data_IF_460583754674
#
_entry.id   IF_460583754674
#
_cell.length_a   1.000
_cell.length_b   1.000
_cell.length_c   1.000
_cell.angle_alpha   90.00
_cell.angle_beta   90.00
_cell.angle_gamma   90.00
#
_symmetry.space_group_name_H-M   'P 1'
#
loop_
_entity.id
_entity.type
_entity.pdbx_description
1 polymer ?
#
# COMPACT_ATOMS: atom_id res chain seq x y z
N UNK A 1 -5.15 -15.41 -27.91
CA UNK A 1 -5.13 -13.87 -27.60
C UNK A 1 -5.57 -14.80 -25.87
N UNK A 2 -4.46 -14.44 -24.87
CA UNK A 2 -5.26 -14.44 -23.20
C UNK A 2 -5.82 -12.73 -23.19
N UNK A 3 -7.21 -12.53 -22.34
CA UNK A 3 -7.65 -11.78 -22.45
C UNK A 3 -6.34 -11.54 -20.87
N UNK A 4 -6.60 -9.75 -21.25
CA UNK A 4 -5.89 -9.19 -20.30
C UNK A 4 -6.64 -9.52 -18.78
N UNK A 5 -5.81 -9.91 -18.20
CA UNK A 5 -6.51 -10.34 -16.86
C UNK A 5 -6.38 -8.99 -15.71
N UNK A 6 -7.37 -8.62 -15.21
CA UNK A 6 -7.34 -7.49 -14.23
C UNK A 6 -6.17 -8.07 -12.95
N UNK A 7 -5.97 -6.99 -12.36
CA UNK A 7 -5.61 -7.79 -10.69
C UNK A 7 -5.35 -6.96 -9.95
N UNK A 8 -5.97 -7.57 -8.71
CA UNK A 8 -6.38 -6.42 -7.78
C UNK A 8 -5.22 -6.36 -6.78
N UNK A 9 -4.65 -5.07 -6.44
CA UNK A 9 -3.89 -4.98 -6.09
C UNK A 9 -4.42 -4.10 -4.24
N UNK A 10 -3.83 -4.22 -3.60
CA UNK A 10 -4.30 -3.79 -2.10
C UNK A 10 -3.66 -2.68 -0.93
N UNK A 11 -4.24 -1.85 -0.30
CA UNK A 11 -2.67 -1.40 0.40
C UNK A 11 -3.82 -1.87 1.73
N UNK A 12 -3.41 -2.34 3.04
CA UNK A 12 -4.11 -2.79 4.41
C UNK A 12 -3.14 -2.30 5.76
N UNK A 13 -3.12 -1.17 6.11
CA UNK A 13 -2.93 -1.14 8.00
C UNK A 13 -3.59 -2.44 8.49
N UNK A 14 -2.81 -3.73 8.75
CA UNK A 14 -3.71 -4.57 9.74
C UNK A 14 -3.19 -4.53 11.47
N UNK A 15 -2.31 -3.26 11.15
CA UNK A 15 -2.36 -2.99 13.14
C UNK A 15 -1.36 -4.07 13.87
N UNK A 16 -1.58 -5.33 13.63
CA UNK A 16 -1.01 -6.31 14.60
C UNK A 16 -1.34 -7.59 13.28
N UNK A 17 -0.17 -7.89 12.80
CA UNK A 17 0.09 -9.41 12.39
C UNK A 17 0.21 -10.51 13.25
N UNK A 18 1.00 -10.12 14.38
CA UNK A 18 1.85 -11.05 15.26
C UNK A 18 0.79 -12.11 16.17
N UNK A 19 -0.38 -11.24 16.33
CA UNK A 19 -1.40 -12.35 16.84
C UNK A 19 -1.91 -13.80 16.50
N UNK A 20 -2.01 -14.42 17.14
CA UNK A 20 -2.30 -15.66 17.32
C UNK A 20 -4.03 -15.74 16.37
N UNK A 21 -3.99 -16.26 15.05
CA UNK A 21 -4.81 -16.46 14.49
C UNK A 21 -5.08 -15.07 12.97
N UNK A 22 -4.55 -14.43 13.48
CA UNK A 22 -4.68 -12.94 12.66
C UNK A 22 -3.85 -12.71 11.43
N UNK A 23 -3.06 -14.10 10.55
CA UNK A 23 -2.38 -13.83 9.74
C UNK A 23 -3.31 -14.85 8.82
N UNK A 24 -3.85 -16.33 9.21
CA UNK A 24 -5.61 -16.49 8.67
C UNK A 24 -6.06 -15.62 8.57
N UNK A 25 -6.68 -14.64 9.39
CA UNK A 25 -7.66 -13.74 9.47
C UNK A 25 -7.48 -12.69 8.11
N UNK A 26 -6.65 -12.32 8.04
CA UNK A 26 -6.05 -11.34 6.92
C UNK A 26 -6.34 -12.34 5.70
N UNK A 27 -5.25 -13.28 5.45
CA UNK A 27 -5.31 -14.38 4.04
C UNK A 27 -6.68 -14.60 3.49
N UNK A 28 -7.56 -14.83 4.65
CA UNK A 28 -8.91 -15.20 4.44
C UNK A 28 -9.93 -13.96 3.81
N UNK A 29 -9.53 -12.82 4.70
CA UNK A 29 -9.99 -11.68 4.01
C UNK A 29 -9.72 -11.13 2.70
N UNK A 30 -8.34 -11.27 2.27
CA UNK A 30 -8.19 -10.98 1.13
C UNK A 30 -8.58 -12.14 -0.10
N UNK A 31 -8.67 -13.32 0.24
CA UNK A 31 -9.04 -13.75 -0.63
C UNK A 31 -10.77 -13.57 -1.31
N UNK A 32 -11.68 -13.62 0.04
CA UNK A 32 -12.94 -13.39 -0.14
C UNK A 32 -12.89 -12.40 -1.15
N UNK A 33 -12.32 -10.91 -0.64
CA UNK A 33 -12.25 -9.78 -1.50
C UNK A 33 -11.39 -10.18 -3.59
N UNK A 34 -10.93 -11.26 -3.15
CA UNK A 34 -10.41 -11.69 -4.44
C UNK A 34 -9.07 -11.00 -4.64
N UNK A 35 -8.26 -10.21 -4.01
CA UNK A 35 -7.03 -9.71 -3.54
C UNK A 35 -5.96 -10.21 -4.30
N UNK A 36 -5.39 -10.58 -5.35
CA UNK A 36 -4.10 -11.22 -5.39
C UNK A 36 -2.86 -10.83 -5.03
N UNK A 37 -2.57 -9.53 -4.80
CA UNK A 37 -1.48 -9.34 -3.78
C UNK A 37 -2.07 -7.92 -2.88
N UNK A 38 -1.76 -8.02 -1.55
CA UNK A 38 -1.44 -6.54 -1.01
C UNK A 38 -0.51 -6.35 0.02
N UNK A 39 -0.10 -5.09 -0.21
CA UNK A 39 0.96 -4.46 0.66
C UNK A 39 0.18 -4.32 1.90
N UNK A 40 1.23 -4.43 2.68
CA UNK A 40 0.77 -4.64 4.51
C UNK A 40 1.90 -4.19 5.28
N UNK A 41 1.09 -2.96 5.97
CA UNK A 41 1.88 -1.79 7.28
C UNK A 41 1.01 -2.29 8.32
N UNK A 42 2.12 -2.15 9.73
CA UNK A 42 1.92 -2.58 10.93
C UNK A 42 1.63 -3.91 11.20
N UNK A 43 2.16 -4.82 10.37
CA UNK A 43 2.51 -6.28 10.34
C UNK A 43 2.88 -6.79 12.31
N UNK A 44 3.79 -5.87 12.51
CA UNK A 44 4.36 -5.93 13.69
C UNK A 44 5.08 -7.41 14.08
N UNK A 45 5.67 -8.13 13.08
CA UNK A 45 6.62 -8.96 13.28
C UNK A 45 8.16 -8.54 13.15
N UNK A 46 9.24 -9.39 13.80
CA UNK A 46 10.56 -9.21 13.72
C UNK A 46 11.17 -9.90 12.38
N UNK A 47 12.20 -9.43 11.93
CA UNK A 47 12.88 -9.62 11.45
C UNK A 47 12.29 -9.56 9.67
N UNK A 48 12.90 -10.15 8.71
CA UNK A 48 12.56 -10.49 7.40
C UNK A 48 12.22 -11.38 6.91
N UNK A 49 11.43 -12.16 6.29
CA UNK A 49 11.40 -13.65 5.47
C UNK A 49 10.26 -13.83 4.82
N UNK A 50 9.41 -14.98 4.80
CA UNK A 50 8.59 -14.91 3.91
C UNK A 50 8.06 -16.59 4.83
N UNK A 51 6.40 -16.69 4.75
CA UNK A 51 5.78 -17.16 5.29
C UNK A 51 4.75 -17.90 4.28
N UNK A 52 4.44 -19.36 4.80
CA UNK A 52 3.00 -19.79 3.78
C UNK A 52 1.81 -19.94 4.86
N UNK A 53 0.74 -19.06 4.49
CA UNK A 53 -0.30 -19.50 5.42
C UNK A 53 -1.27 -20.41 4.71
N UNK A 54 -1.85 -21.35 4.70
CA UNK A 54 -2.96 -22.59 4.50
C UNK A 54 -4.11 -22.16 5.52
N UNK A 55 -4.72 -21.79 3.91
CA UNK A 55 -6.28 -21.70 4.48
C UNK A 55 -6.94 -22.85 4.58
N UNK A 56 -7.93 -22.92 5.89
CA UNK A 56 -8.57 -24.11 6.80
C UNK A 56 -9.30 -24.17 5.38
N UNK A 57 -9.38 -26.16 4.80
CA UNK A 57 -10.27 -26.67 4.08
C UNK A 57 -10.10 -26.17 2.66
N UNK A 58 -9.47 -25.64 2.29
CA UNK A 58 -8.76 -25.14 0.53
C UNK A 58 -7.09 -25.81 0.59
N UNK A 59 -7.12 -26.20 -0.92
CA UNK A 59 -5.67 -25.91 -1.49
C UNK A 59 -4.92 -24.54 -1.91
N UNK A 60 -6.09 -23.48 -1.22
CA UNK A 60 -5.53 -22.59 -1.47
C UNK A 60 -4.57 -21.86 -0.17
N UNK A 61 -3.79 -21.10 -0.74
CA UNK A 61 -2.71 -20.55 0.42
C UNK A 61 -1.97 -19.16 0.23
N UNK A 62 -1.85 -18.22 1.49
CA UNK A 62 -1.43 -16.99 1.07
C UNK A 62 0.22 -17.05 1.21
N UNK A 63 0.66 -16.50 0.63
CA UNK A 63 2.48 -15.97 0.54
C UNK A 63 2.30 -14.97 1.53
N UNK A 64 3.20 -14.96 2.65
CA UNK A 64 3.07 -13.41 3.04
C UNK A 64 4.64 -13.48 3.24
N UNK A 65 4.85 -12.18 2.85
CA UNK A 65 6.35 -11.41 2.70
C UNK A 65 6.67 -10.39 3.57
N UNK A 66 7.47 -10.61 4.31
CA UNK A 66 7.67 -9.47 5.55
C UNK A 66 9.14 -8.90 6.19
N UNK A 67 8.88 -7.72 5.94
CA UNK A 67 10.00 -7.14 6.34
C UNK A 67 9.90 -5.88 7.81
N UNK A 68 10.00 -6.71 8.91
CA UNK A 68 10.55 -6.21 10.58
C UNK A 68 11.52 -5.54 11.45
N UNK A 69 10.92 -5.16 12.20
CA UNK A 69 12.31 -4.86 13.08
C UNK A 69 12.90 -5.34 14.13
N UNK A 70 13.11 -4.88 15.07
CA UNK A 70 13.75 -5.80 15.81
C UNK A 70 13.19 -5.88 17.45
N UNK A 71 11.73 -4.81 16.90
CA UNK A 71 10.69 -4.57 18.30
C UNK A 71 9.60 -4.71 16.93
N UNK A 72 8.65 -5.47 17.74
CA UNK A 72 7.28 -5.28 17.26
C UNK A 72 6.52 -4.47 17.43
N UNK A 73 6.75 -3.11 17.13
CA UNK A 73 6.00 -1.93 16.76
C UNK A 73 5.67 -1.59 15.25
N UNK A 74 6.47 -1.88 14.01
CA UNK A 74 6.63 -1.52 13.20
C UNK A 74 6.62 -2.23 11.41
N UNK A 75 6.49 -2.60 10.92
CA UNK A 75 6.57 -3.56 9.78
C UNK A 75 5.87 -3.51 9.01
N UNK A 76 6.57 -3.90 7.86
CA UNK A 76 5.76 -3.86 6.05
C UNK A 76 5.74 -4.98 5.35
N UNK A 77 4.94 -5.60 4.39
CA UNK A 77 5.17 -6.64 3.62
C UNK A 77 4.44 -6.86 2.59
N UNK A 78 3.91 -7.64 2.22
CA UNK A 78 3.17 -8.56 1.01
C UNK A 78 2.54 -9.71 1.52
N UNK A 79 1.04 -9.64 1.12
CA UNK A 79 0.29 -11.15 1.18
C UNK A 79 0.45 -11.28 -0.21
N UNK A 80 0.35 -12.36 -1.02
CA UNK A 80 0.05 -12.60 -2.01
C UNK A 80 -1.13 -13.92 -2.29
N UNK A 81 -1.45 -13.99 -3.57
CA UNK A 81 -2.16 -15.49 -3.64
C UNK A 81 -1.16 -16.25 -3.88
N UNK A 82 -1.64 -17.47 -4.38
CA UNK A 82 -0.49 -19.06 -4.65
C UNK A 82 -0.55 -18.20 -6.60
N UNK A 83 -1.30 -17.80 -6.76
CA UNK A 83 -1.01 -17.37 -8.58
C UNK A 83 0.08 -16.12 -8.93
N UNK A 84 0.16 -15.11 -8.15
CA UNK A 84 0.70 -13.99 -7.66
C UNK A 84 1.86 -14.26 -7.36
N UNK A 85 2.30 -15.33 -6.15
CA UNK A 85 3.29 -16.07 -5.77
C UNK A 85 4.27 -16.29 -6.92
N UNK A 86 3.65 -17.14 -7.62
CA UNK A 86 4.20 -17.86 -8.51
C UNK A 86 4.85 -16.58 -9.88
N UNK A 87 5.04 -15.24 -9.68
CA UNK A 87 5.08 -14.25 -10.75
C UNK A 87 6.66 -13.47 -10.33
N UNK A 88 6.94 -14.10 -8.58
CA UNK A 88 7.76 -12.67 -7.71
C UNK A 88 8.76 -13.29 -8.15
N UNK A 89 9.72 -12.02 -8.71
CA UNK A 89 10.91 -12.63 -9.21
C UNK A 89 12.37 -11.86 -8.02
N UNK A 90 11.64 -11.07 -6.88
CA UNK A 90 12.41 -10.31 -5.97
C UNK A 90 11.30 -9.73 -5.05
N UNK A 91 12.21 -9.97 -3.55
CA UNK A 91 11.16 -9.42 -2.50
C UNK A 91 13.22 -8.98 -1.58
N UNK A 92 12.44 -7.92 -1.59
CA UNK A 92 13.41 -6.77 -1.06
C UNK A 92 13.03 -5.82 0.40
N UNK A 93 13.41 -6.56 1.66
CA UNK A 93 13.17 -5.53 2.80
C UNK A 93 14.19 -5.00 2.89
N UNK A 94 13.61 -3.40 2.99
CA UNK A 94 14.77 -2.45 3.14
C UNK A 94 14.93 -1.46 4.39
N UNK A 95 13.61 -1.14 4.99
CA UNK A 95 13.19 -1.57 6.63
C UNK A 95 12.24 -1.92 6.58
N UNK A 96 11.96 -1.39 8.33
CA UNK A 96 10.75 -1.95 8.80
C UNK A 96 9.44 -1.03 8.58
N UNK A 97 9.44 -0.19 7.41
CA UNK A 97 8.58 0.80 7.09
C UNK A 97 8.90 0.80 5.25
N UNK A 98 9.66 -0.23 5.09
CA UNK A 98 9.82 0.34 4.03
C UNK A 98 10.09 -1.33 2.78
N UNK A 99 9.33 -2.22 2.01
CA UNK A 99 9.70 -3.44 1.05
C UNK A 99 9.03 -3.29 -0.24
N UNK A 100 10.17 -3.78 -0.97
CA UNK A 100 9.91 -4.18 -2.69
C UNK A 100 9.77 -5.36 -2.72
N UNK A 101 8.38 -5.73 -3.85
CA UNK A 101 8.65 -7.04 -4.73
C UNK A 101 8.33 -6.85 -5.91
N UNK A 102 9.04 -7.39 -6.17
CA UNK A 102 9.25 -6.95 -7.82
C UNK A 102 8.78 -8.70 -8.46
N UNK A 103 8.05 -8.19 -9.01
CA UNK A 103 7.19 -9.36 -10.37
C UNK A 103 7.55 -9.35 -11.66
N UNK A 104 7.73 -10.42 -12.36
CA UNK A 104 8.14 -11.00 -13.85
C UNK A 104 6.48 -10.73 -14.72
N UNK A 105 6.51 -9.97 -15.66
CA UNK A 105 5.28 -9.90 -16.67
C UNK A 105 5.53 -9.84 -18.17
N UNK A 106 4.65 -9.31 -18.58
CA UNK A 106 5.04 -8.52 -19.56
C UNK A 106 5.23 -7.04 -19.99
N UNK A 107 5.32 -6.17 -18.87
CA UNK A 107 5.65 -5.56 -17.76
C UNK A 107 6.27 -6.13 -16.86
N UNK A 108 7.96 -5.46 -16.29
CA UNK A 108 8.13 -5.80 -15.15
C UNK A 108 7.41 -4.58 -14.34
N UNK A 109 6.74 -5.43 -12.73
CA UNK A 109 6.36 -4.80 -11.84
C UNK A 109 7.27 -4.39 -10.53
N UNK A 110 7.03 -3.34 -9.95
CA UNK A 110 7.86 -3.21 -8.99
C UNK A 110 6.81 -2.52 -7.68
N UNK A 111 6.03 -3.09 -7.24
CA UNK A 111 5.42 -2.73 -5.48
C UNK A 111 6.26 -2.30 -4.35
N UNK A 112 5.56 -0.98 -3.67
CA UNK A 112 6.63 -0.76 -2.86
C UNK A 112 4.97 -0.83 -1.44
N UNK A 113 5.52 -1.68 -0.45
CA UNK A 113 4.76 -1.63 0.60
C UNK A 113 5.05 -0.53 1.60
N UNK A 114 4.45 0.41 2.03
CA UNK A 114 4.64 1.48 2.83
C UNK A 114 3.98 1.68 3.87
N UNK A 115 4.96 1.90 5.05
CA UNK A 115 4.51 2.64 6.65
C UNK A 115 5.36 3.93 6.75
N UNK A 116 4.79 5.14 6.02
CA UNK A 116 5.30 6.35 6.66
C UNK A 116 4.92 7.01 7.86
N UNK A 117 6.24 7.86 8.44
CA UNK A 117 5.80 8.64 10.17
C UNK A 117 5.32 9.45 9.78
N UNK A 118 4.58 9.12 10.89
CA UNK A 118 3.20 10.25 11.94
C UNK A 118 3.33 11.69 11.42
N UNK A 119 2.31 12.37 11.43
CA UNK A 119 2.67 13.83 11.30
C UNK A 119 3.09 14.27 12.36
N UNK A 120 3.12 14.18 13.75
CA UNK A 120 4.02 14.18 14.92
C UNK A 120 5.16 13.81 14.93
N UNK A 121 5.99 12.88 13.92
CA UNK A 121 7.35 12.85 13.99
C UNK A 121 7.85 13.79 13.75
N UNK A 122 9.65 13.98 13.82
CA UNK A 122 10.18 14.88 13.82
C UNK A 122 10.79 14.94 12.43
N UNK A 123 10.70 16.10 11.63
CA UNK A 123 11.22 16.30 9.99
C UNK A 123 12.14 15.68 9.75
N UNK A 124 13.04 15.29 11.13
CA UNK A 124 14.24 14.56 9.96
C UNK A 124 13.98 12.88 10.12
N UNK A 125 12.99 12.53 10.93
CA UNK A 125 12.90 10.88 10.44
C UNK A 125 11.45 11.03 9.34
N UNK A 126 10.82 12.25 8.71
CA UNK A 126 10.06 12.46 7.55
C UNK A 126 11.10 12.37 6.57
N UNK A 127 12.32 13.41 6.62
CA UNK A 127 13.22 13.41 5.38
C UNK A 127 13.85 12.28 5.41
N UNK A 128 14.44 11.61 6.19
CA UNK A 128 15.58 10.26 6.03
C UNK A 128 14.21 8.85 5.40
N UNK A 129 13.02 9.00 5.84
CA UNK A 129 12.08 8.02 5.25
C UNK A 129 12.05 8.62 3.90
N UNK A 130 11.55 9.75 3.24
CA UNK A 130 11.54 9.98 1.72
C UNK A 130 13.25 9.75 1.10
N UNK A 131 14.04 10.36 1.95
CA UNK A 131 15.38 9.98 1.05
C UNK A 131 15.17 8.35 1.03
N UNK A 132 15.38 7.64 1.82
CA UNK A 132 15.01 5.96 1.72
C UNK A 132 14.57 5.85 0.74
N UNK A 133 13.11 6.38 0.45
CA UNK A 133 12.08 6.12 -0.55
C UNK A 133 12.17 6.38 -2.02
N UNK A 134 13.26 7.77 -2.03
CA UNK A 134 13.84 8.49 -3.24
C UNK A 134 14.87 6.83 -4.08
N UNK A 135 16.09 7.20 -2.73
CA UNK A 135 16.86 6.02 -3.45
C UNK A 135 16.21 4.89 -3.89
N UNK A 136 15.34 4.16 -3.20
CA UNK A 136 14.85 2.95 -3.51
C UNK A 136 13.91 3.09 -5.06
N UNK A 137 13.04 4.23 -5.39
CA UNK A 137 12.57 4.49 -6.70
C UNK A 137 13.93 4.87 -7.74
N UNK A 138 15.24 5.11 -7.20
CA UNK A 138 16.00 5.92 -8.03
C UNK A 138 16.55 4.26 -9.46
N UNK A 139 16.16 3.05 -8.29
CA UNK A 139 16.83 2.20 -9.01
C UNK A 139 15.71 1.26 -9.45
N UNK A 140 14.86 1.41 -10.06
CA UNK A 140 13.48 1.44 -10.53
C UNK A 140 13.49 1.49 -12.15
N UNK A 141 13.55 0.62 -13.24
CA UNK A 141 13.90 1.60 -14.47
C UNK A 141 12.23 2.28 -14.85
N UNK A 142 12.52 3.30 -15.63
CA UNK A 142 11.53 3.87 -16.11
C UNK A 142 10.59 3.58 -17.15
N UNK A 143 11.20 2.28 -17.65
CA UNK A 143 10.31 1.52 -18.43
C UNK A 143 9.17 0.36 -17.64
N UNK A 144 9.34 0.30 -16.35
CA UNK A 144 9.08 -0.30 -15.86
C UNK A 144 7.55 -0.18 -15.08
N UNK A 145 6.71 -0.65 -14.73
CA UNK A 145 5.71 -0.19 -13.80
C UNK A 145 6.27 -0.29 -12.54
N UNK A 146 5.87 0.93 -11.30
CA UNK A 146 6.10 1.41 -10.31
C UNK A 146 4.43 1.97 -9.97
N UNK A 147 4.29 0.80 -8.75
CA UNK A 147 3.66 1.23 -7.66
C UNK A 147 3.72 1.49 -6.50
N UNK A 148 3.16 2.15 -5.46
CA UNK A 148 3.50 2.64 -4.20
C UNK A 148 2.58 1.98 -3.54
N UNK A 149 1.93 1.68 -2.61
CA UNK A 149 0.80 1.38 -1.99
C UNK A 149 1.32 0.69 -0.07
N UNK A 150 0.37 2.01 0.52
CA UNK A 150 0.93 1.99 2.02
C UNK A 150 -0.12 3.09 2.68
N UNK A 151 0.19 2.96 4.26
CA UNK A 151 0.10 4.30 5.04
C UNK A 151 1.05 4.99 4.90
N UNK A 152 0.53 6.55 4.38
CA UNK A 152 1.59 7.55 4.01
C UNK A 152 1.01 8.33 5.33
N UNK A 153 0.13 7.84 6.32
CA UNK A 153 -0.33 9.31 7.17
C UNK A 153 0.00 10.09 6.81
N UNK A 154 -1.13 10.76 5.81
CA UNK A 154 -1.15 12.19 4.87
C UNK A 154 -2.78 12.52 4.72
N UNK A 155 -2.79 13.71 4.79
CA UNK A 155 -3.88 13.97 3.56
C UNK A 155 -3.55 14.87 2.83
N UNK A 156 -3.70 14.44 1.41
CA UNK A 156 -3.45 15.26 0.23
C UNK A 156 -4.38 16.38 0.20
N UNK A 157 -5.57 16.52 0.51
CA UNK A 157 -6.66 17.65 0.08
C UNK A 157 -6.86 17.56 -1.11
N UNK A 158 -8.01 18.42 -1.36
CA UNK A 158 -8.63 18.91 -2.51
C UNK A 158 -7.87 20.01 -3.45
N UNK A 159 -7.16 20.87 -2.94
CA UNK A 159 -6.42 21.44 -3.71
C UNK A 159 -5.53 21.43 -4.59
N UNK A 160 -5.68 21.62 -6.26
CA UNK A 160 -5.00 20.86 -6.92
C UNK A 160 -3.89 22.12 -7.63
N UNK A 161 -4.06 23.36 -7.00
CA UNK A 161 -2.92 23.88 -8.05
C UNK A 161 -1.33 23.61 -7.72
N UNK A 162 -0.99 23.85 -8.73
CA UNK A 162 0.57 23.45 -8.58
C UNK A 162 0.87 21.75 -8.57
N UNK A 163 -0.76 20.96 -8.78
CA UNK A 163 -0.58 19.80 -8.74
C UNK A 163 -1.69 18.61 -9.42
N UNK A 164 -1.74 19.40 -10.43
CA UNK A 164 -2.61 19.13 -11.56
C UNK A 164 -2.45 17.82 -12.34
N UNK A 165 -1.25 17.31 -12.38
CA UNK A 165 -0.83 16.57 -13.27
C UNK A 165 -0.82 14.88 -12.40
N UNK A 166 -0.62 15.26 -10.60
CA UNK A 166 -0.46 14.12 -10.12
C UNK A 166 -1.64 13.97 -9.22
N UNK A 167 -2.48 15.29 -9.21
CA UNK A 167 -3.48 14.36 -8.10
C UNK A 167 -5.08 14.88 -8.69
N UNK A 168 -6.08 14.37 -8.71
CA UNK A 168 -7.17 14.09 -9.31
C UNK A 168 -8.29 14.80 -8.80
N UNK A 169 -9.30 14.78 -9.31
CA UNK A 169 -10.38 15.95 -9.06
C UNK A 169 -10.96 15.25 -7.94
N UNK A 170 -10.83 14.34 -6.94
CA UNK A 170 -11.93 13.61 -6.37
C UNK A 170 -11.04 13.44 -4.91
N UNK A 171 -10.03 13.99 -4.30
CA UNK A 171 -9.84 14.08 -3.20
C UNK A 171 -10.91 14.65 -1.85
N UNK A 172 -9.81 14.49 -1.10
CA UNK A 172 -10.92 15.17 0.38
C UNK A 172 -10.06 15.85 1.24
N UNK A 173 -10.79 16.78 1.63
CA UNK A 173 -9.57 17.33 3.08
C UNK A 173 -8.82 18.63 2.37
N UNK A 174 -8.33 18.74 3.84
CA UNK A 174 -6.99 19.71 3.58
C UNK A 174 -5.82 19.12 3.71
N UNK A 175 -4.42 19.88 2.89
CA UNK A 175 -3.31 19.33 3.16
C UNK A 175 -2.67 19.51 4.04
N UNK A 176 -2.48 18.63 5.04
CA UNK A 176 -1.42 18.80 6.16
C UNK A 176 -0.11 18.37 5.40
N UNK A 177 1.33 18.54 6.67
CA UNK A 177 2.87 18.86 6.19
C UNK A 177 3.33 16.99 5.83
N UNK A 178 2.77 15.75 5.90
CA UNK A 178 2.99 14.88 5.56
C UNK A 178 2.07 14.95 3.86
N UNK A 179 0.90 15.44 3.57
CA UNK A 179 0.32 15.21 2.81
C UNK A 179 0.92 16.49 1.38
N UNK A 180 1.57 17.57 2.17
CA UNK A 180 2.47 18.65 0.87
C UNK A 180 3.58 17.66 0.81
N UNK A 181 4.43 16.65 1.92
CA UNK A 181 5.48 16.05 1.26
C UNK A 181 5.15 15.11 0.31
N UNK A 182 4.29 14.24 0.88
CA UNK A 182 3.68 13.19 -0.32
C UNK A 182 3.65 13.79 -1.80
N UNK A 183 2.46 14.87 -2.06
CA UNK A 183 2.39 15.40 -2.89
C UNK A 183 3.61 16.10 -4.17
N UNK A 184 4.61 16.75 -2.89
CA UNK A 184 6.01 17.15 -3.83
C UNK A 184 6.69 15.95 -4.16
N UNK A 185 6.98 14.63 -3.57
CA UNK A 185 6.96 13.52 -3.64
C UNK A 185 6.79 13.22 -4.92
N UNK A 186 5.58 12.65 -4.90
CA UNK A 186 5.05 12.27 -6.16
C UNK A 186 5.12 13.10 -7.53
N UNK A 187 5.04 14.28 -7.31
CA UNK A 187 5.34 15.41 -8.30
C UNK A 187 7.00 15.38 -9.08
N UNK A 188 7.77 14.84 -8.39
CA UNK A 188 9.11 14.95 -8.30
C UNK A 188 9.68 13.21 -9.25
N UNK A 189 8.62 12.68 -8.93
CA UNK A 189 8.59 11.15 -9.36
C UNK A 189 7.93 11.18 -10.47
N UNK A 190 7.18 11.87 -11.06
CA UNK A 190 6.00 11.70 -12.15
C UNK A 190 4.65 10.12 -11.77
N UNK A 191 4.22 10.19 -10.55
CA UNK A 191 3.50 9.79 -9.73
C UNK A 191 2.19 10.44 -9.07
N UNK A 192 1.50 9.31 -9.63
CA UNK A 192 -0.36 9.84 -9.53
C UNK A 192 -0.90 9.00 -9.09
N UNK A 193 -1.57 10.49 -7.61
CA UNK A 193 -2.34 9.60 -6.97
C UNK A 193 -3.90 9.25 -6.94
N UNK A 194 -3.37 7.55 -7.38
CA UNK A 194 -4.44 6.59 -7.92
C UNK A 194 -6.22 7.04 -7.11
N UNK A 195 -5.81 7.18 -5.18
CA UNK A 195 -7.05 7.42 -4.84
C UNK A 195 -7.77 8.60 -5.22
N UNK A 196 -7.38 9.72 -5.92
CA UNK A 196 -8.01 10.90 -5.96
C UNK A 196 -8.56 10.92 -7.88
N UNK A 197 -8.76 10.03 -8.30
CA UNK A 197 -8.82 9.81 -9.49
C UNK A 197 -10.23 9.79 -10.37
N UNK A 198 -10.65 8.64 -9.32
CA UNK A 198 -11.82 7.93 -9.55
C UNK A 198 -13.16 8.39 -8.27
N UNK A 199 -14.34 8.84 -8.77
CA UNK A 199 -15.41 9.28 -8.02
C UNK A 199 -16.44 8.32 -7.42
N UNK A 200 -16.13 8.14 -6.17
CA UNK A 200 -16.50 7.23 -5.78
C UNK A 200 -17.25 8.11 -3.96
N UNK A 201 -18.17 7.44 -3.62
CA UNK A 201 -18.98 7.90 -2.74
C UNK A 201 -17.96 7.76 -1.12
N UNK A 202 -17.78 9.07 -0.28
CA UNK A 202 -17.25 8.61 0.97
C UNK A 202 -16.64 7.97 1.78
N UNK A 203 -17.88 6.73 1.91
CA UNK A 203 -17.69 5.79 2.07
C UNK A 203 -16.90 4.85 1.66
N UNK A 204 -16.29 4.78 0.39
CA UNK A 204 -15.21 4.02 -0.19
C UNK A 204 -14.52 5.06 -1.00
N UNK A 205 -13.87 5.98 -0.05
CA UNK A 205 -12.77 6.55 -0.12
C UNK A 205 -11.75 6.36 1.54
N UNK A 206 -12.83 6.48 2.41
CA UNK A 206 -12.18 6.50 3.79
C UNK A 206 -11.42 5.21 3.97
N UNK A 207 -10.14 5.17 4.36
CA UNK A 207 -9.41 4.17 4.52
C UNK A 207 -8.89 3.98 6.30
N UNK A 208 -9.43 5.08 6.85
CA UNK A 208 -9.06 5.18 8.34
C UNK A 208 -10.23 5.15 9.21
N UNK A 209 -10.39 5.21 10.45
CA UNK A 209 -11.72 5.41 11.40
C UNK A 209 -11.02 5.43 12.53
N UNK A 210 -11.17 6.87 13.15
CA UNK A 210 -10.61 6.91 14.65
C UNK A 210 -11.26 5.48 15.70
N UNK A 211 -10.53 5.26 16.53
CA UNK A 211 -10.91 4.18 17.44
C UNK A 211 -12.32 4.69 18.13
N UNK A 212 -12.25 6.36 18.37
CA UNK A 212 -13.54 6.44 18.88
C UNK A 212 -15.09 6.64 18.08
N UNK A 213 -14.55 6.18 16.83
CA UNK A 213 -15.83 6.06 15.73
C UNK A 213 -15.66 7.15 15.17
N UNK A 214 -15.44 8.48 15.45
CA UNK A 214 -16.04 10.05 15.24
C UNK A 214 -15.31 10.55 13.78
N UNK A 215 -13.82 10.11 13.95
CA UNK A 215 -13.22 10.93 13.07
C UNK A 215 -13.10 9.67 11.68
N UNK A 216 -12.82 10.05 10.18
CA UNK A 216 -12.40 9.12 9.76
C UNK A 216 -11.89 9.92 8.66
N UNK A 217 -10.75 9.75 7.67
CA UNK A 217 -9.85 9.82 7.49
C UNK A 217 -9.11 9.40 5.81
N UNK A 218 -9.08 9.28 5.00
CA UNK A 218 -7.60 9.07 3.68
C UNK A 218 -6.56 8.84 3.96
N UNK A 219 -5.71 7.87 4.53
CA UNK A 219 -4.45 7.63 5.13
C UNK A 219 -3.38 6.88 4.18
N UNK A 220 -4.17 5.92 4.11
CA UNK A 220 -3.65 4.55 2.60
C UNK A 220 -3.94 4.86 1.11
N UNK A 221 -2.61 5.41 0.47
CA UNK A 221 -2.69 5.81 -0.73
C UNK A 221 -1.95 4.71 -1.70
N UNK A 222 -3.10 4.58 -2.65
CA UNK A 222 -2.18 3.93 -4.36
C UNK A 222 -1.70 4.81 -5.25
N UNK A 223 -0.60 4.94 -5.30
CA UNK A 223 0.09 6.00 -6.27
C UNK A 223 1.13 4.92 -7.58
N UNK A 224 0.65 5.42 -8.93
CA UNK A 224 1.52 4.78 -9.86
C UNK A 224 2.20 5.58 -11.05
N UNK A 225 3.04 5.10 -10.92
CA UNK A 225 4.11 6.07 -12.46
C UNK A 225 3.12 6.80 -13.41
N UNK A 226 3.27 7.60 -13.57
CA UNK A 226 1.94 8.26 -14.46
C UNK A 226 2.34 7.89 -16.16
N UNK A 227 3.70 6.88 -16.58
CA UNK A 227 3.32 6.66 -18.07
C UNK A 227 2.26 5.41 -17.79
N UNK A 228 2.28 4.41 -16.57
CA UNK A 228 0.94 3.82 -16.33
C UNK A 228 -0.19 4.00 -16.11
N UNK A 229 -0.49 5.08 -15.55
CA UNK A 229 -2.30 5.63 -15.21
C UNK A 229 -3.17 5.10 -15.85
N UNK A 230 -2.98 4.66 -17.10
CA UNK A 230 -3.98 4.21 -17.64
C UNK A 230 -4.95 2.84 -17.33
N UNK A 231 -3.52 2.00 -16.91
CA UNK A 231 -3.50 0.60 -16.18
C UNK A 231 -4.30 1.01 -15.28
N UNK A 232 -4.37 1.51 -14.21
CA UNK A 232 -5.56 1.85 -13.01
C UNK A 232 -6.75 1.90 -13.41
N UNK A 233 -7.93 0.98 -13.41
CA UNK A 233 -8.95 0.72 -13.98
C UNK A 233 -10.13 1.39 -12.64
N UNK A 234 -9.46 1.28 -11.33
CA UNK A 234 -10.74 2.01 -9.72
C UNK A 234 -9.52 2.18 -8.83
N UNK A 235 -9.47 2.80 -8.05
CA UNK A 235 -9.25 3.02 -6.35
C UNK A 235 -9.75 2.84 -5.31
N UNK A 236 -10.46 2.40 -4.60
CA UNK A 236 -11.55 1.96 -3.55
C UNK A 236 -10.99 1.39 -2.77
N UNK A 237 -11.92 2.09 -1.60
CA UNK A 237 -12.16 1.40 -0.13
C UNK A 237 -12.96 0.49 0.54
N UNK A 238 -12.38 -1.09 0.33
CA UNK A 238 -13.27 -2.30 0.41
C UNK A 238 -13.71 -2.35 2.15
N UNK A 239 -14.70 -1.57 2.60
CA UNK A 239 -15.52 -1.64 4.04
C UNK A 239 -15.47 -3.04 4.70
N UNK A 240 -16.23 -4.06 3.11
CA UNK A 240 -16.06 -5.22 3.73
C UNK A 240 -15.39 -6.28 5.06
N UNK A 241 -14.25 -5.95 4.52
CA UNK A 241 -13.21 -6.61 5.28
C UNK A 241 -12.92 -6.25 6.00
N UNK A 242 -12.43 -7.40 7.47
CA UNK A 242 -12.75 -7.00 8.83
C UNK A 242 -11.30 -8.07 9.14
N UNK A 243 -10.33 -7.51 9.46
CA UNK A 243 -9.34 -7.63 10.75
C UNK A 243 -8.85 -7.83 11.96
N UNK A 244 -9.83 -6.64 12.50
CA UNK A 244 -9.87 -6.52 13.68
C UNK A 244 -8.88 -4.48 13.68
N UNK A 245 -8.41 -4.38 12.42
CA UNK A 245 -7.96 -3.03 12.29
C UNK A 245 -8.95 -1.46 12.25
N UNK A 246 -8.43 -0.63 12.66
CA UNK A 246 -8.95 0.84 12.39
C UNK A 246 -8.89 1.15 11.05
N UNK A 247 -7.56 0.69 10.31
CA UNK A 247 -8.25 0.85 8.30
C UNK A 247 -8.64 -0.21 7.94
N UNK A 248 -9.59 0.67 6.39
CA UNK A 248 -9.97 -0.15 5.67
C UNK A 248 -8.97 -0.46 4.47
N UNK A 249 -9.30 -1.89 4.01
CA UNK A 249 -8.52 -2.81 2.99
C UNK A 249 -9.07 -1.47 1.61
#
# INVERSE_FOLDING_TARGET
MTPRQEVRIAAWNVRTGHQVGQKETIARELQRCKVGIAALSELRLTDSGTTVIQLPDSDEYTTLYYSGGSKHAEGVGFALSKQAAASVLCFRPLSSRLAILTLTGTVRTHIFSIYAPTEVSPDSTKDDFYSDLQEAIDSVPTKDLLLLAGDFNAHVGTNRSGWEEILGNFSHGTANDNGLRLLSFASANNLVVGNSLFQHPWKHQVTWRAPNGKDTSVLDYILINKRFRSSLKDVRSMRSADCGSDHHL
#
